data_IF_212338177546
#
_entry.id   IF_212338177546
#
_cell.length_a   1.000
_cell.length_b   1.000
_cell.length_c   1.000
_cell.angle_alpha   90.00
_cell.angle_beta   90.00
_cell.angle_gamma   90.00
#
_symmetry.space_group_name_H-M   'P 1'
#
loop_
_entity.id
_entity.type
_entity.pdbx_description
1 polymer ?
#
# COMPACT_ATOMS: atom_id res chain seq x y z
N UNK A 1 14.71 6.99 -4.01
CA UNK A 1 13.59 7.00 -5.57
C UNK A 1 13.46 8.68 -5.78
N UNK A 2 13.21 9.67 -4.94
CA UNK A 2 13.50 10.73 -5.35
C UNK A 2 14.47 11.57 -5.67
N UNK A 3 14.42 12.40 -6.53
CA UNK A 3 15.41 13.24 -6.89
C UNK A 3 15.36 14.90 -7.35
N UNK A 4 16.21 16.27 -7.12
CA UNK A 4 15.78 17.02 -7.29
C UNK A 4 17.45 17.67 -8.90
N UNK A 5 16.41 17.98 -9.59
CA UNK A 5 17.05 18.77 -10.96
C UNK A 5 17.07 20.54 -10.58
N UNK A 6 18.23 21.20 -10.08
CA UNK A 6 18.43 22.11 -9.82
C UNK A 6 18.33 23.26 -10.55
N UNK A 7 18.73 22.55 -12.06
CA UNK A 7 18.71 23.69 -13.29
C UNK A 7 17.20 23.91 -13.71
N UNK A 8 16.45 22.82 -12.96
CA UNK A 8 14.68 22.77 -13.63
C UNK A 8 13.86 23.06 -12.87
N UNK A 9 14.37 22.94 -11.13
CA UNK A 9 13.84 22.88 -10.50
C UNK A 9 12.73 21.87 -10.31
N UNK A 10 12.63 20.84 -11.24
CA UNK A 10 12.19 19.73 -11.00
C UNK A 10 12.22 18.80 -10.23
N UNK A 11 11.32 18.52 -9.24
CA UNK A 11 11.38 17.42 -8.50
C UNK A 11 10.77 15.93 -9.03
N UNK A 12 11.64 15.03 -9.12
CA UNK A 12 11.62 13.35 -9.85
C UNK A 12 11.88 12.56 -9.18
N UNK A 13 10.49 11.09 -9.62
CA UNK A 13 11.24 9.59 -8.51
C UNK A 13 10.04 9.05 -9.04
N UNK A 14 10.20 7.54 -8.75
CA UNK A 14 9.24 6.44 -8.17
C UNK A 14 9.06 6.03 -7.21
N UNK A 15 8.94 5.69 -6.09
CA UNK A 15 8.88 5.12 -5.06
C UNK A 15 8.67 3.54 -5.72
N UNK A 16 9.87 2.72 -4.74
CA UNK A 16 9.47 1.55 -4.92
C UNK A 16 8.40 0.58 -3.50
N UNK A 17 8.73 -0.44 -3.32
CA UNK A 17 8.39 -1.40 -1.95
C UNK A 17 9.32 -0.77 -0.97
N UNK A 18 8.69 -0.36 -0.08
CA UNK A 18 9.98 -0.27 1.05
C UNK A 18 10.23 1.37 1.33
N UNK A 19 9.80 2.11 0.42
CA UNK A 19 10.15 3.26 0.14
C UNK A 19 9.54 3.96 1.20
N UNK A 20 9.64 4.90 2.06
CA UNK A 20 9.04 5.53 2.98
C UNK A 20 8.54 7.56 2.74
N UNK A 21 7.36 7.87 2.95
CA UNK A 21 7.45 9.23 3.39
C UNK A 21 8.16 10.36 3.90
N UNK A 22 8.54 10.87 2.89
CA UNK A 22 9.93 11.67 3.35
C UNK A 22 9.29 13.31 3.91
N UNK A 23 9.93 14.00 4.59
CA UNK A 23 10.02 15.72 4.41
C UNK A 23 11.66 16.16 4.50
N UNK A 24 11.30 17.47 3.59
CA UNK A 24 12.82 18.04 3.61
C UNK A 24 12.39 19.61 3.20
N UNK A 25 13.22 20.48 3.49
CA UNK A 25 13.13 22.19 3.03
C UNK A 25 13.90 22.21 1.85
N UNK A 26 13.51 23.00 0.69
CA UNK A 26 13.93 23.64 -0.05
C UNK A 26 14.15 25.25 0.13
N UNK A 27 15.45 25.37 0.46
CA UNK A 27 15.87 26.75 0.43
C UNK A 27 16.34 27.56 -1.09
N UNK A 28 15.56 28.45 -1.45
CA UNK A 28 15.98 29.28 -2.17
C UNK A 28 16.87 31.03 -1.54
N UNK A 29 18.02 30.70 -2.10
CA UNK A 29 18.73 32.34 -1.43
C UNK A 29 19.10 32.94 -2.63
N UNK A 30 18.95 34.45 -2.62
CA UNK A 30 19.38 35.16 -3.62
C UNK A 30 20.57 35.82 -3.63
N UNK A 31 21.02 36.86 -4.58
CA UNK A 31 22.56 37.17 -4.35
C UNK A 31 22.37 38.19 -3.14
N UNK A 32 21.56 38.46 -2.28
CA UNK A 32 21.22 39.40 -1.23
C UNK A 32 21.57 38.55 -0.10
N UNK A 33 20.99 37.54 -0.02
CA UNK A 33 21.33 36.75 1.20
C UNK A 33 19.96 36.50 1.82
N UNK A 34 19.07 37.02 1.15
CA UNK A 34 17.47 36.52 1.52
C UNK A 34 17.38 35.08 1.26
N UNK A 35 16.94 34.85 2.55
CA UNK A 35 16.22 32.97 2.03
C UNK A 35 14.89 32.82 2.01
N UNK A 36 13.88 32.28 1.70
CA UNK A 36 12.77 31.59 1.18
C UNK A 36 13.28 30.38 1.82
N UNK A 37 12.52 29.40 2.61
CA UNK A 37 12.32 28.14 3.08
C UNK A 37 10.85 27.64 2.82
N UNK A 38 10.92 26.54 1.69
CA UNK A 38 9.61 26.21 1.04
C UNK A 38 9.46 24.30 2.78
N UNK A 39 8.63 23.99 3.05
CA UNK A 39 8.58 22.62 3.40
C UNK A 39 7.86 21.55 2.84
N UNK A 40 8.68 20.76 1.95
CA UNK A 40 7.99 19.75 0.99
C UNK A 40 7.63 18.37 1.97
N UNK A 41 6.04 18.07 1.89
CA UNK A 41 5.90 16.79 2.56
C UNK A 41 5.51 15.76 1.33
N UNK A 42 6.22 14.85 1.21
CA UNK A 42 6.12 13.92 0.51
C UNK A 42 5.43 12.43 0.69
N UNK A 43 4.01 12.14 0.55
CA UNK A 43 3.30 10.90 1.54
C UNK A 43 3.73 9.79 0.51
N UNK A 44 4.22 9.05 0.48
CA UNK A 44 4.42 7.60 -0.04
C UNK A 44 3.53 6.97 0.78
N UNK A 45 1.85 6.60 0.17
CA UNK A 45 1.47 5.75 0.62
C UNK A 45 1.89 4.44 0.58
N UNK A 46 2.19 3.87 1.37
CA UNK A 46 2.21 1.94 1.70
C UNK A 46 1.36 1.42 2.59
N UNK A 47 0.31 2.02 2.88
CA UNK A 47 -1.06 1.91 3.50
C UNK A 47 -1.76 1.21 2.57
N UNK A 48 -1.58 -0.28 2.43
CA UNK A 48 -2.26 -1.26 1.70
C UNK A 48 -4.01 -1.53 2.01
N UNK A 49 -3.87 -1.24 3.52
CA UNK A 49 -4.64 -1.37 4.28
C UNK A 49 -5.46 -0.32 4.98
N UNK A 50 -6.81 -0.35 4.62
CA UNK A 50 -7.50 0.69 5.85
C UNK A 50 -8.75 0.08 6.62
N UNK A 51 -8.51 -1.34 7.31
CA UNK A 51 -8.66 -1.60 8.28
C UNK A 51 -7.99 -2.77 8.31
N UNK A 52 -8.50 -3.39 10.04
CA UNK A 52 -7.74 -4.81 9.97
C UNK A 52 -8.44 -5.88 9.78
N UNK A 53 -7.85 -7.16 8.73
CA UNK A 53 -8.29 -8.46 8.69
C UNK A 53 -8.60 -9.33 10.04
N UNK A 54 -9.92 -9.49 10.75
CA UNK A 54 -10.35 -10.03 11.72
C UNK A 54 -9.92 -11.45 11.72
N UNK A 55 -9.78 -12.12 13.02
CA UNK A 55 -9.48 -13.51 12.86
C UNK A 55 -10.98 -14.12 12.79
N UNK A 56 -11.61 -15.12 11.60
CA UNK A 56 -12.32 -15.70 11.01
C UNK A 56 -12.53 -16.82 11.30
N UNK A 57 -13.92 -17.34 12.20
CA UNK A 57 -14.27 -18.61 12.70
C UNK A 57 -15.10 -18.93 11.40
N UNK A 58 -15.36 -20.42 11.03
CA UNK A 58 -15.79 -20.45 9.98
C UNK A 58 -16.20 -22.47 10.96
N UNK A 59 -17.36 -22.21 10.00
CA UNK A 59 -18.22 -23.77 10.71
C UNK A 59 -18.00 -25.15 9.81
N UNK A 60 -17.43 -26.09 10.38
CA UNK A 60 -17.55 -27.08 9.35
C UNK A 60 -18.81 -27.78 8.54
N UNK A 61 -18.84 -28.04 7.10
CA UNK A 61 -20.06 -27.91 6.41
C UNK A 61 -20.64 -26.93 6.18
N UNK A 62 -20.04 -25.97 6.36
CA UNK A 62 -20.82 -24.18 5.76
C UNK A 62 -19.91 -23.84 4.64
N UNK A 63 -20.59 -23.38 3.78
CA UNK A 63 -20.14 -22.10 2.88
C UNK A 63 -19.45 -20.76 3.52
N UNK A 64 -17.97 -20.35 3.10
CA UNK A 64 -17.38 -20.04 3.43
C UNK A 64 -17.55 -18.72 1.88
N UNK A 65 -17.72 -17.91 2.33
CA UNK A 65 -17.28 -16.33 1.26
C UNK A 65 -17.04 -15.18 2.36
N UNK A 66 -16.07 -14.51 1.54
CA UNK A 66 -15.12 -13.40 2.31
C UNK A 66 -14.95 -12.62 1.60
N UNK A 67 -15.18 -11.12 0.81
CA UNK A 67 -14.63 -10.36 0.30
C UNK A 67 -13.95 -9.39 1.09
N UNK A 68 -12.49 -8.86 0.23
CA UNK A 68 -11.44 -9.03 1.32
C UNK A 68 -11.24 -7.21 0.35
N UNK A 69 -12.07 -6.93 -0.14
CA UNK A 69 -12.39 -5.74 -1.33
C UNK A 69 -12.01 -4.22 -0.17
N UNK A 70 -12.80 -4.05 0.95
CA UNK A 70 -13.09 -3.17 1.59
C UNK A 70 -11.76 -2.94 2.92
N UNK A 71 -10.68 -3.87 2.98
CA UNK A 71 -9.82 -3.32 3.62
C UNK A 71 -8.55 -3.04 3.22
N UNK A 72 -9.29 -3.00 1.60
CA UNK A 72 -7.89 -2.42 1.31
C UNK A 72 -8.03 -0.92 0.75
N UNK A 73 -6.54 0.11 0.71
CA UNK A 73 -6.93 1.35 0.17
C UNK A 73 -7.09 1.65 -1.51
N UNK A 74 -6.55 0.84 -1.48
CA UNK A 74 -6.43 0.66 -3.43
C UNK A 74 -6.79 -0.94 -4.21
N UNK A 75 -7.81 -1.34 -3.84
CA UNK A 75 -7.88 -2.60 -4.04
C UNK A 75 -7.48 -3.20 -5.75
N UNK A 76 -7.39 -2.21 -6.36
CA UNK A 76 -6.96 -2.75 -7.98
C UNK A 76 -5.32 -2.95 -7.95
N UNK A 77 -4.76 -2.44 -6.94
CA UNK A 77 -3.12 -2.89 -6.92
C UNK A 77 -2.86 -3.87 -6.27
N UNK A 78 -3.49 -4.75 -5.53
CA UNK A 78 -3.21 -5.41 -4.59
C UNK A 78 -3.76 -7.27 -5.59
N UNK A 79 -2.33 -7.90 -5.16
CA UNK A 79 -2.68 -9.45 -5.27
C UNK A 79 -2.82 -10.81 -3.72
N UNK A 80 -3.88 -11.13 -3.51
CA UNK A 80 -3.80 -11.99 -2.64
C UNK A 80 -3.41 -13.47 -3.03
N UNK A 81 -2.53 -13.81 -1.81
CA UNK A 81 -2.12 -15.62 -2.11
C UNK A 81 -2.54 -16.09 -0.78
N UNK A 82 -3.26 -17.26 -1.01
CA UNK A 82 -3.51 -18.07 0.86
C UNK A 82 -2.47 -19.33 0.70
N UNK A 83 -1.82 -19.40 1.33
CA UNK A 83 -0.91 -20.93 1.88
C UNK A 83 -1.17 -21.59 2.99
N UNK A 84 -1.81 -22.81 3.13
CA UNK A 84 -1.92 -23.78 4.22
C UNK A 84 -1.47 -24.73 3.79
N UNK A 85 -1.02 -25.71 5.13
CA UNK A 85 -0.65 -26.57 5.50
C UNK A 85 -1.18 -27.19 6.50
N UNK A 86 -1.77 -28.89 5.73
CA UNK A 86 -1.53 -29.27 4.69
C UNK A 86 -2.57 -28.26 3.53
N UNK A 87 -2.54 -28.97 2.37
CA UNK A 87 -3.05 -27.97 1.17
C UNK A 87 -4.34 -28.24 1.58
N UNK A 88 -5.28 -27.22 1.49
CA UNK A 88 -6.46 -27.20 1.43
C UNK A 88 -7.57 -27.25 0.34
N UNK A 89 -7.89 -27.96 -0.54
CA UNK A 89 -8.70 -28.01 -1.78
C UNK A 89 -9.49 -26.99 -1.98
N UNK A 90 -10.74 -27.21 -0.65
CA UNK A 90 -12.03 -26.27 -0.58
C UNK A 90 -11.76 -25.11 -0.55
N UNK A 91 -10.99 -24.44 -0.40
CA UNK A 91 -10.36 -22.90 -0.17
C UNK A 91 -9.79 -22.57 -1.56
N UNK A 92 -10.54 -21.31 -2.22
CA UNK A 92 -10.39 -20.73 -3.24
C UNK A 92 -10.12 -19.25 -3.21
N UNK A 93 -9.55 -18.67 -4.43
CA UNK A 93 -9.03 -17.56 -4.04
C UNK A 93 -9.25 -16.96 -5.20
N UNK A 94 -10.36 -15.88 -5.50
CA UNK A 94 -10.76 -14.99 -6.88
C UNK A 94 -10.76 -13.73 -6.62
N UNK A 95 -8.92 -13.17 -7.01
CA UNK A 95 -8.50 -12.01 -6.81
C UNK A 95 -8.54 -11.75 -5.52
N UNK A 96 -9.79 -10.58 -4.88
CA UNK A 96 -9.51 -10.47 -3.37
C UNK A 96 -10.56 -10.99 -2.62
N UNK A 97 -11.30 -12.23 -3.20
CA UNK A 97 -12.52 -12.72 -2.87
C UNK A 97 -11.73 -14.54 -2.33
N UNK A 98 -12.38 -14.51 -1.33
CA UNK A 98 -12.00 -16.33 -0.47
C UNK A 98 -13.46 -16.91 -0.79
N UNK A 99 -13.34 -18.18 -0.97
CA UNK A 99 -14.52 -19.17 -1.05
C UNK A 99 -14.32 -20.17 -0.99
N UNK A 100 -15.18 -21.34 -0.55
CA UNK A 100 -14.92 -22.62 -0.19
C UNK A 100 -16.21 -23.13 0.18
N UNK A 101 -16.20 -24.60 0.36
CA UNK A 101 -17.13 -25.35 1.23
C UNK A 101 -16.34 -25.71 2.24
N UNK A 102 -16.71 -25.59 3.51
CA UNK A 102 -15.57 -26.31 4.60
C UNK A 102 -15.99 -27.22 4.76
N UNK A 103 -14.99 -28.25 4.90
CA UNK A 103 -15.14 -29.83 4.95
C UNK A 103 -15.61 -30.67 6.47
#
# INVERSE_FOLDING_TARGET
WLSYDDKTGRLQGTPKDGDHAANFTITFKDHFSDNLDVLVVINVATGLFVSTVEDMKIRPGSKFDVDLTKHFKNPADIAVKVSTSPKKDWLKVDGLKLSGEVP
#
